data_IF_531438867990
#
_entry.id   IF_531438867990
#
_cell.length_a   1.000
_cell.length_b   1.000
_cell.length_c   1.000
_cell.angle_alpha   90.00
_cell.angle_beta   90.00
_cell.angle_gamma   90.00
#
_symmetry.space_group_name_H-M   'P 1'
#
loop_
_entity.id
_entity.type
_entity.pdbx_description
1 polymer ?
#
# COMPACT_ATOMS: atom_id res chain seq x y z
N UNK A 1 -11.02 36.27 4.01
CA UNK A 1 -10.70 34.96 3.82
C UNK A 1 -9.20 34.35 4.07
N UNK A 2 -9.41 33.70 4.71
CA UNK A 2 -8.32 32.53 5.45
C UNK A 2 -7.73 31.43 4.01
N UNK A 3 -6.47 31.82 3.48
CA UNK A 3 -6.21 31.08 3.03
C UNK A 3 -6.28 29.40 3.35
N UNK A 4 -7.15 28.62 3.07
CA UNK A 4 -6.43 27.25 3.28
C UNK A 4 -5.16 26.69 2.60
N UNK A 5 -4.56 26.05 3.71
CA UNK A 5 -3.41 25.40 2.91
C UNK A 5 -3.46 24.43 2.31
N UNK A 6 -3.23 23.82 1.26
CA UNK A 6 -3.15 22.82 0.67
C UNK A 6 -2.47 21.22 1.17
N UNK A 7 -2.06 21.66 2.37
CA UNK A 7 -1.82 20.61 3.70
C UNK A 7 -2.55 20.81 4.73
N UNK A 8 -3.67 21.65 4.60
CA UNK A 8 -4.67 21.14 6.16
C UNK A 8 -5.56 19.91 5.92
N UNK A 9 -5.05 18.51 5.84
CA UNK A 9 -5.67 17.61 5.37
C UNK A 9 -6.71 17.44 6.77
N UNK A 10 -6.14 17.83 7.93
CA UNK A 10 -7.14 17.60 8.89
C UNK A 10 -8.40 18.47 8.99
N UNK A 11 -8.28 19.28 8.34
CA UNK A 11 -9.44 20.14 8.62
C UNK A 11 -9.97 19.79 6.73
N UNK A 12 -9.81 19.69 6.18
CA UNK A 12 -10.11 18.85 5.09
C UNK A 12 -10.80 17.94 5.39
N UNK A 13 -10.11 16.57 6.53
CA UNK A 13 -11.27 15.44 6.65
C UNK A 13 -12.09 15.51 7.47
N UNK A 14 -11.98 16.72 8.74
CA UNK A 14 -13.18 17.26 9.18
C UNK A 14 -14.19 17.94 8.52
N UNK A 15 -13.94 18.36 7.55
CA UNK A 15 -14.93 18.80 6.78
C UNK A 15 -15.88 17.88 6.04
N UNK A 16 -15.37 17.13 5.26
CA UNK A 16 -15.57 16.00 4.17
C UNK A 16 -16.64 15.12 5.25
N UNK A 17 -16.26 14.82 6.63
CA UNK A 17 -17.05 14.12 7.37
C UNK A 17 -18.49 14.84 8.02
N UNK A 18 -18.57 16.34 7.89
CA UNK A 18 -19.66 17.02 8.14
C UNK A 18 -20.88 16.98 6.75
N UNK A 19 -20.26 16.49 5.80
CA UNK A 19 -20.82 16.75 4.08
C UNK A 19 -21.30 15.03 3.78
N UNK A 20 -20.90 14.01 4.71
CA UNK A 20 -21.10 12.25 3.99
C UNK A 20 -20.02 12.36 3.02
N UNK A 21 -18.92 13.33 2.31
CA UNK A 21 -18.13 13.23 1.31
C UNK A 21 -17.10 11.98 1.49
N UNK A 22 -16.63 10.99 1.00
CA UNK A 22 -16.02 10.07 0.68
C UNK A 22 -14.40 11.02 0.87
N UNK A 23 -13.97 10.85 2.04
CA UNK A 23 -12.76 11.32 2.47
C UNK A 23 -11.09 10.69 1.38
N UNK A 24 -11.73 10.18 0.60
CA UNK A 24 -10.42 9.66 -0.36
C UNK A 24 -11.20 9.90 -2.04
N UNK A 25 -11.14 11.45 -2.16
CA UNK A 25 -11.61 12.10 -3.16
C UNK A 25 -10.11 11.42 -4.69
N UNK A 26 -10.74 11.49 -6.06
CA UNK A 26 -10.55 10.89 -7.26
C UNK A 26 -9.07 11.96 -7.08
N UNK A 27 -8.79 12.82 -6.43
CA UNK A 27 -8.10 13.90 -7.24
C UNK A 27 -6.79 13.52 -5.75
N UNK A 28 -7.16 12.98 -4.43
CA UNK A 28 -6.05 12.55 -3.64
C UNK A 28 -5.65 11.22 -3.84
N UNK A 29 -6.33 10.93 -4.79
CA UNK A 29 -6.16 9.21 -5.20
C UNK A 29 -4.76 9.24 -6.19
N UNK A 30 -4.88 10.40 -7.23
CA UNK A 30 -3.90 10.97 -8.36
C UNK A 30 -3.18 11.35 -7.87
N UNK A 31 -3.16 12.29 -6.48
CA UNK A 31 -2.14 12.44 -6.05
C UNK A 31 -1.18 11.25 -5.12
N UNK A 32 -1.92 10.36 -4.77
CA UNK A 32 -0.88 9.41 -3.54
C UNK A 32 -0.29 8.26 -4.60
N UNK A 33 -0.87 8.23 -6.34
CA UNK A 33 -0.24 7.86 -6.57
C UNK A 33 0.94 8.16 -7.34
N UNK A 34 1.03 9.60 -7.68
CA UNK A 34 2.10 10.49 -8.21
C UNK A 34 3.01 10.67 -7.26
N UNK A 35 2.67 10.48 -6.08
CA UNK A 35 3.52 10.86 -4.76
C UNK A 35 4.02 9.53 -4.77
N UNK A 36 3.84 8.30 -4.55
CA UNK A 36 4.33 7.11 -4.81
C UNK A 36 5.78 6.21 -6.18
N UNK A 37 4.85 7.00 -7.18
CA UNK A 37 5.90 6.84 -8.25
C UNK A 37 7.33 8.05 -8.31
N UNK A 38 7.05 8.70 -7.58
CA UNK A 38 8.28 9.53 -6.83
C UNK A 38 9.09 9.19 -5.46
N UNK A 39 8.65 8.06 -5.30
CA UNK A 39 9.54 7.26 -4.39
C UNK A 39 9.00 7.56 -2.57
N UNK A 40 8.31 7.96 -2.31
CA UNK A 40 7.16 8.56 -1.13
C UNK A 40 7.86 7.10 -0.07
N UNK A 41 8.14 7.10 1.23
CA UNK A 41 7.86 6.06 1.85
C UNK A 41 6.12 5.79 1.97
N UNK A 42 6.28 4.57 1.89
CA UNK A 42 5.01 3.59 2.43
C UNK A 42 4.05 3.99 3.55
N UNK A 43 5.04 4.09 4.87
CA UNK A 43 4.68 4.71 6.13
C UNK A 43 3.55 5.89 5.92
N UNK A 44 4.71 6.66 4.99
CA UNK A 44 3.69 8.59 4.52
C UNK A 44 2.15 8.08 4.31
N UNK A 45 2.34 7.20 3.30
CA UNK A 45 0.45 6.71 2.45
C UNK A 45 -0.23 5.88 4.01
N UNK A 46 0.60 5.02 4.66
CA UNK A 46 -0.12 4.38 5.90
C UNK A 46 -0.84 5.61 6.75
N UNK A 47 0.28 6.23 7.23
CA UNK A 47 -0.24 7.33 8.23
C UNK A 47 -1.42 8.47 7.82
N UNK A 48 -1.74 8.62 6.46
CA UNK A 48 -2.70 9.47 5.55
C UNK A 48 -4.13 8.90 6.04
N UNK A 49 -3.89 7.14 5.32
CA UNK A 49 -4.88 6.39 5.41
C UNK A 49 -5.64 6.01 6.63
N UNK A 50 -4.64 6.01 7.69
CA UNK A 50 -4.87 6.30 9.02
C UNK A 50 -5.62 7.19 9.52
N UNK A 51 -5.50 8.59 9.09
CA UNK A 51 -6.25 9.79 9.28
C UNK A 51 -7.38 10.14 8.59
N UNK A 52 -7.10 9.46 7.68
CA UNK A 52 -8.63 8.97 6.48
C UNK A 52 -9.73 7.82 7.50
N UNK A 53 -9.59 7.39 8.51
CA UNK A 53 -10.21 6.34 9.14
C UNK A 53 -10.30 5.17 8.32
N UNK A 54 -8.85 4.35 7.53
CA UNK A 54 -9.49 3.38 6.71
C UNK A 54 -9.34 2.26 7.63
N UNK A 55 -9.85 1.07 7.12
CA UNK A 55 -9.24 -0.44 7.88
C UNK A 55 -8.14 -0.26 8.47
N UNK A 56 -7.85 -1.11 9.54
CA UNK A 56 -6.60 -0.90 10.04
C UNK A 56 -6.13 -2.27 9.34
N UNK A 57 -6.78 -3.52 8.77
CA UNK A 57 -6.19 -4.72 8.29
C UNK A 57 -5.66 -3.64 6.88
N UNK A 58 -5.92 -2.99 6.29
CA UNK A 58 -5.59 -2.02 5.03
C UNK A 58 -4.30 -1.57 5.44
N UNK A 59 -4.56 -0.57 6.06
CA UNK A 59 -3.47 0.53 6.81
C UNK A 59 -1.75 -0.75 6.81
N UNK A 60 -2.30 -1.82 7.89
CA UNK A 60 -1.18 -3.00 7.95
C UNK A 60 -0.43 -3.74 7.07
N UNK A 61 -1.68 -4.03 5.80
CA UNK A 61 -1.25 -4.29 4.49
C UNK A 61 0.02 -3.48 3.61
N UNK A 62 -0.61 -2.17 3.90
CA UNK A 62 0.25 -0.94 3.31
C UNK A 62 1.86 -1.30 3.99
N UNK A 63 1.63 -0.52 5.31
CA UNK A 63 2.78 -0.39 5.97
C UNK A 63 4.05 -1.81 6.75
N UNK A 64 3.34 -3.21 6.13
CA UNK A 64 3.55 -4.16 6.65
C UNK A 64 4.91 -4.15 5.75
N UNK A 65 5.96 -4.86 6.42
CA UNK A 65 6.95 -5.51 5.14
C UNK A 65 7.16 -6.14 3.76
N UNK A 66 7.58 -5.64 3.12
CA UNK A 66 7.56 -6.68 1.78
C UNK A 66 8.45 -8.26 1.85
N UNK A 67 7.67 -9.33 1.84
CA UNK A 67 7.90 -10.66 1.85
C UNK A 67 8.83 -11.28 0.18
N UNK A 68 10.44 -11.77 0.71
CA UNK A 68 10.84 -12.60 -0.23
C UNK A 68 10.80 -13.75 0.16
N UNK A 69 10.91 -14.91 -0.85
CA UNK A 69 11.68 -15.65 -0.58
C UNK A 69 12.79 -16.20 -0.75
N UNK A 70 13.83 -17.22 -0.34
CA UNK A 70 15.47 -17.02 -0.01
C UNK A 70 15.93 -16.07 0.14
N UNK A 71 16.98 -15.96 1.25
CA UNK A 71 17.69 -15.17 1.52
C UNK A 71 18.42 -15.06 0.97
N UNK A 72 19.35 -15.80 0.43
CA UNK A 72 20.50 -15.51 -0.69
C UNK A 72 20.26 -15.07 -1.73
N UNK A 73 19.38 -14.83 -2.21
CA UNK A 73 18.95 -14.59 -3.55
C UNK A 73 18.12 -13.11 -3.63
N UNK A 74 17.98 -12.88 -2.69
CA UNK A 74 17.24 -10.96 -2.53
C UNK A 74 17.85 -10.46 -3.27
N UNK A 75 19.02 -9.92 -3.46
CA UNK A 75 19.04 -9.03 -4.32
C UNK A 75 19.24 -9.49 -5.85
N UNK A 76 18.71 -9.99 -6.23
CA UNK A 76 18.77 -11.04 -7.92
C UNK A 76 17.56 -9.72 -8.24
N UNK A 77 16.09 -9.44 -7.29
CA UNK A 77 15.21 -8.93 -7.42
C UNK A 77 15.46 -7.69 -7.45
N UNK A 78 15.21 -7.35 -9.26
CA UNK A 78 15.06 -5.91 -9.74
C UNK A 78 14.43 -4.58 -8.80
N UNK A 79 15.05 -3.45 -8.77
CA UNK A 79 15.06 -2.53 -7.63
C UNK A 79 13.85 -2.23 -8.18
N UNK A 80 13.30 -2.14 -9.17
CA UNK A 80 11.93 -1.47 -10.10
C UNK A 80 10.58 -2.21 -9.50
N UNK A 81 10.85 -3.64 -9.23
CA UNK A 81 9.96 -4.49 -8.12
C UNK A 81 9.57 -3.80 -6.89
N UNK A 82 10.58 -3.76 -6.11
CA UNK A 82 10.23 -2.93 -4.80
C UNK A 82 9.27 -1.73 -5.12
N UNK A 83 9.61 -1.08 -5.90
CA UNK A 83 8.53 0.31 -6.34
C UNK A 83 6.78 0.06 -6.77
N UNK A 84 7.51 -0.89 -7.83
CA UNK A 84 6.00 -1.26 -8.25
C UNK A 84 5.03 -2.21 -6.86
N UNK A 85 5.74 -2.76 -6.08
CA UNK A 85 4.77 -3.42 -4.89
C UNK A 85 3.91 -2.28 -4.10
N UNK A 86 4.97 -1.11 -3.66
CA UNK A 86 4.34 0.07 -3.24
C UNK A 86 3.37 0.16 -3.77
N UNK A 87 2.89 0.70 -4.75
CA UNK A 87 2.28 1.29 -5.77
C UNK A 87 1.04 0.32 -6.04
N UNK A 88 1.19 -1.08 -6.55
CA UNK A 88 0.35 -2.31 -6.26
C UNK A 88 -0.42 -1.86 -5.17
N UNK A 89 0.63 -2.17 -4.22
CA UNK A 89 -0.34 -2.34 -2.71
C UNK A 89 -1.30 -0.60 -2.38
N UNK A 90 -0.94 0.07 -2.76
CA UNK A 90 -1.85 1.40 -2.57
C UNK A 90 -3.26 1.34 -3.83
N UNK A 91 -2.50 0.98 -5.05
CA UNK A 91 -3.94 0.80 -5.84
C UNK A 91 -4.88 -0.10 -5.41
N UNK A 92 -4.45 -1.55 -5.20
CA UNK A 92 -5.66 -2.75 -4.29
C UNK A 92 -6.14 -1.51 -3.41
N UNK A 93 -5.57 -1.27 -2.49
CA UNK A 93 -6.31 -0.41 -0.86
C UNK A 93 -6.84 0.36 -1.62
N UNK A 94 -7.03 0.99 -2.55
CA UNK A 94 -7.95 2.65 -2.99
C UNK A 94 -8.88 1.81 -3.40
N UNK A 95 -9.21 0.63 -4.36
CA UNK A 95 -10.09 -0.32 -4.73
C UNK A 95 -10.99 -1.29 -3.68
N UNK A 96 -10.19 -1.31 -2.99
CA UNK A 96 -10.92 -1.69 -1.84
C UNK A 96 -11.17 -0.96 -0.87
N UNK A 97 -11.10 0.16 -0.72
CA UNK A 97 -11.72 0.76 0.15
C UNK A 97 -12.78 1.55 -0.74
N UNK A 98 -12.51 1.77 -1.97
CA UNK A 98 -13.47 2.45 -2.41
C UNK A 98 -14.73 1.46 -2.76
N UNK A 99 -14.76 0.49 -2.64
CA UNK A 99 -16.02 -0.81 -2.74
C UNK A 99 -16.32 -1.09 -1.06
N UNK A 100 -15.47 -0.96 -0.03
CA UNK A 100 -15.95 -1.32 0.69
C UNK A 100 -15.68 -2.69 1.65
N UNK A 101 -14.28 -3.21 0.90
CA UNK A 101 -14.25 -4.62 1.04
C UNK A 101 -12.58 -4.35 1.57
N UNK A 102 -12.41 -5.71 2.35
CA UNK A 102 -10.95 -6.19 2.77
C UNK A 102 -10.40 -7.32 1.70
N UNK A 103 -9.80 -6.81 0.86
CA UNK A 103 -9.42 -8.01 -0.17
C UNK A 103 -8.49 -9.19 1.03
N UNK A 104 -8.15 -10.47 0.12
CA UNK A 104 -7.59 -11.17 0.83
C UNK A 104 -6.13 -11.63 -0.20
N UNK A 105 -5.62 -11.13 -1.30
CA UNK A 105 -4.64 -11.56 -1.87
C UNK A 105 -3.65 -10.69 -2.00
N UNK A 106 -2.12 -10.90 -2.27
CA UNK A 106 -1.86 -9.88 -2.33
C UNK A 106 -1.41 -9.78 -4.12
N UNK A 107 -0.29 -8.63 -4.35
CA UNK A 107 -0.60 -8.15 -5.52
C UNK A 107 0.50 -9.02 -6.63
N UNK A 108 0.46 -8.88 -7.83
CA UNK A 108 1.26 -10.09 -8.70
C UNK A 108 2.84 -9.65 -8.23
N UNK A 109 3.15 -8.34 -8.05
CA UNK A 109 4.31 -7.83 -8.05
C UNK A 109 4.96 -8.49 -6.80
N UNK A 110 4.05 -8.46 -5.38
CA UNK A 110 4.59 -9.38 -4.59
C UNK A 110 4.69 -10.37 -4.76
N UNK A 111 4.22 -11.63 -5.17
CA UNK A 111 4.41 -12.89 -5.75
C UNK A 111 5.34 -13.28 -6.67
N UNK A 112 5.67 -12.22 -7.59
CA UNK A 112 6.90 -12.08 -8.27
C UNK A 112 8.29 -11.79 -7.08
N UNK A 113 8.59 -11.28 -6.66
CA UNK A 113 9.29 -11.10 -5.32
C UNK A 113 9.29 -12.23 -4.56
N UNK A 114 8.41 -12.74 -4.06
CA UNK A 114 8.37 -14.06 -3.96
C UNK A 114 9.22 -15.27 -4.34
N UNK A 115 8.63 -15.23 -5.50
CA UNK A 115 8.86 -17.03 -6.35
C UNK A 115 10.15 -16.14 -7.38
N UNK A 116 10.49 -15.32 -7.55
CA UNK A 116 11.91 -15.25 -8.50
C UNK A 116 12.84 -15.34 -7.43
N UNK A 117 13.13 -15.10 -6.36
CA UNK A 117 14.77 -15.75 -5.53
C UNK A 117 14.45 -17.61 -5.27
N UNK A 118 13.35 -18.16 -5.30
CA UNK A 118 13.25 -19.39 -5.56
C UNK A 118 13.38 -20.18 -6.65
N UNK A 119 12.97 -19.26 -7.72
CA UNK A 119 13.30 -20.05 -9.14
C UNK A 119 15.27 -20.10 -9.31
N UNK A 120 15.88 -18.94 -8.38
CA UNK A 120 17.43 -19.07 -8.27
C UNK A 120 17.79 -20.60 -7.31
N UNK A 121 17.10 -21.26 -6.62
CA UNK A 121 17.76 -21.97 -5.84
C UNK A 121 17.12 -23.43 -6.18
N UNK A 122 15.51 -23.59 -6.62
CA UNK A 122 15.30 -24.65 -6.88
C UNK A 122 14.65 -24.68 -8.12
N UNK A 123 14.48 -25.79 -9.60
CA UNK A 123 13.82 -25.40 -10.69
C UNK A 123 12.43 -25.45 -9.77
N UNK A 124 11.07 -24.38 -10.34
CA UNK A 124 9.99 -24.58 -10.10
C UNK A 124 8.89 -26.07 -10.91
N UNK A 125 7.76 -26.74 -10.55
CA UNK A 125 7.24 -27.01 -11.18
C UNK A 125 6.28 -26.61 -12.03
N UNK A 126 5.68 -27.23 -13.06
CA UNK A 126 4.93 -26.51 -14.23
C UNK A 126 3.98 -25.54 -13.95
N UNK A 127 3.43 -26.30 -12.84
CA UNK A 127 1.84 -25.05 -12.32
C UNK A 127 2.80 -23.94 -11.49
N UNK A 128 3.79 -23.98 -10.88
CA UNK A 128 4.45 -22.34 -10.41
C UNK A 128 5.34 -21.93 -10.91
N UNK A 129 5.53 -22.68 -12.08
CA UNK A 129 6.30 -21.85 -13.58
C UNK A 129 5.40 -20.77 -14.26
N UNK A 130 4.00 -21.19 -14.23
CA UNK A 130 2.99 -20.27 -14.96
C UNK A 130 2.62 -19.47 -13.93
N UNK A 131 2.36 -19.65 -12.74
CA UNK A 131 2.04 -18.18 -11.60
C UNK A 131 3.24 -17.57 -11.59
N UNK A 132 4.62 -17.80 -11.97
CA UNK A 132 5.76 -17.09 -11.71
C UNK A 132 6.01 -16.27 -13.29
N UNK A 133 5.52 -17.13 -14.34
CA UNK A 133 5.66 -16.06 -15.47
C UNK A 133 4.41 -15.42 -15.99
N UNK A 134 3.13 -15.79 -15.50
CA UNK A 134 1.98 -14.96 -15.35
C UNK A 134 2.05 -13.37 -14.15
N UNK A 135 2.78 -13.30 -12.97
CA UNK A 135 2.76 -12.18 -12.67
C UNK A 135 4.14 -11.69 -13.14
N UNK A 136 4.87 -12.19 -13.38
CA UNK A 136 5.95 -11.71 -14.21
C UNK A 136 5.91 -10.64 -14.99
N UNK A 137 4.45 -11.34 -16.45
CA UNK A 137 4.09 -10.49 -17.29
C UNK A 137 3.03 -9.62 -16.87
N UNK A 138 2.39 -9.42 -16.13
CA UNK A 138 1.37 -8.75 -15.25
C UNK A 138 2.15 -7.59 -14.88
N UNK A 139 2.75 -7.58 -14.08
CA UNK A 139 3.82 -6.57 -13.31
C UNK A 139 4.68 -5.68 -14.23
N UNK A 140 5.12 -6.60 -15.47
CA UNK A 140 6.03 -5.80 -16.45
C UNK A 140 5.33 -4.93 -17.66
N UNK A 141 3.73 -5.05 -17.68
CA UNK A 141 3.24 -4.46 -18.66
C UNK A 141 2.49 -3.45 -17.58
N UNK A 142 2.26 -3.61 -16.59
CA UNK A 142 1.38 -2.79 -15.79
C UNK A 142 2.48 -1.37 -15.53
N UNK A 143 3.59 -1.66 -15.26
CA UNK A 143 5.04 -0.71 -14.36
C UNK A 143 5.86 -0.42 -15.81
N UNK A 144 5.50 -1.04 -16.69
CA UNK A 144 7.06 -0.66 -17.64
C UNK A 144 8.11 -0.05 -17.37
N UNK A 145 8.82 -0.76 -16.56
CA UNK A 145 10.21 -0.43 -16.07
C UNK A 145 11.63 0.38 -17.10
N UNK A 146 11.08 -0.79 -18.48
CA UNK A 146 11.92 -0.43 -19.52
C UNK A 146 11.70 0.59 -21.09
N UNK A 147 11.73 2.03 -21.05
CA UNK A 147 11.38 2.64 -21.68
C UNK A 147 11.50 2.17 -23.40
N UNK A 148 11.87 1.61 -23.61
CA UNK A 148 12.50 1.10 -25.35
C UNK A 148 12.31 0.24 -25.27
N UNK A 149 11.38 -0.95 -24.56
CA UNK A 149 11.43 -1.99 -24.20
C UNK A 149 9.41 -2.34 -25.34
N UNK A 150 9.32 -3.60 -26.27
CA UNK A 150 7.98 -3.61 -26.39
C UNK A 150 6.92 -4.75 -25.79
N UNK A 151 6.29 -4.30 -24.76
CA UNK A 151 5.62 -4.80 -23.79
C UNK A 151 4.44 -5.63 -24.78
N UNK A 152 4.42 -5.29 -25.54
CA UNK A 152 3.07 -5.93 -26.57
C UNK A 152 3.29 -7.13 -27.15
N UNK A 153 4.74 -7.28 -27.39
CA UNK A 153 5.77 -8.77 -27.72
C UNK A 153 6.17 -9.29 -26.23
N UNK A 154 6.22 -9.26 -24.99
CA UNK A 154 6.46 -9.73 -24.38
C UNK A 154 6.23 -11.37 -24.12
N UNK A 155 5.43 -11.67 -24.26
CA UNK A 155 5.13 -13.27 -24.58
C UNK A 155 5.95 -13.90 -25.80
N UNK A 156 6.45 -13.39 -26.60
CA UNK A 156 7.02 -13.70 -28.00
C UNK A 156 8.83 -13.67 -26.85
N UNK A 157 8.95 -12.77 -26.71
CA UNK A 157 10.25 -12.22 -26.09
C UNK A 157 10.72 -13.30 -24.78
N UNK A 158 9.05 -13.99 -24.31
CA UNK A 158 9.44 -14.66 -23.48
C UNK A 158 9.66 -16.05 -23.55
N UNK A 159 9.08 -16.54 -25.22
CA UNK A 159 9.10 -17.92 -25.63
C UNK A 159 8.17 -18.88 -25.11
N UNK A 160 6.74 -18.35 -24.65
CA UNK A 160 5.80 -18.94 -23.95
C UNK A 160 4.29 -18.32 -24.58
N UNK A 161 3.40 -19.30 -24.64
CA UNK A 161 1.76 -18.83 -24.75
C UNK A 161 1.24 -18.06 -23.41
N UNK A 162 0.28 -17.23 -24.00
CA UNK A 162 -0.11 -16.46 -22.91
C UNK A 162 -1.33 -17.42 -21.92
N UNK A 163 -1.15 -17.08 -20.93
CA UNK A 163 -1.20 -17.87 -19.65
C UNK A 163 -2.62 -16.88 -18.84
N UNK A 164 -3.63 -18.22 -18.70
CA UNK A 164 -4.54 -17.39 -18.46
C UNK A 164 -4.89 -17.47 -17.12
N UNK A 165 -5.58 -15.96 -16.70
CA UNK A 165 -5.73 -16.64 -14.84
C UNK A 165 -6.26 -17.85 -14.23
N UNK A 166 -7.32 -18.42 -15.19
CA UNK A 166 -8.31 -19.32 -14.63
C UNK A 166 -7.19 -21.06 -15.04
N UNK A 167 -6.51 -20.98 -15.09
CA UNK A 167 -5.59 -21.68 -15.53
C UNK A 167 -4.73 -21.89 -14.11
N UNK A 168 -3.87 -20.82 -13.24
CA UNK A 168 -3.16 -20.35 -12.04
C UNK A 168 -4.08 -19.95 -11.00
N UNK A 169 -5.43 -20.28 -11.16
CA UNK A 169 -6.26 -18.93 -10.18
C UNK A 169 -6.20 -20.15 -8.57
N UNK A 170 -5.81 -21.46 -8.46
CA UNK A 170 -5.92 -21.87 -7.19
C UNK A 170 -4.60 -21.42 -6.90
N UNK A 171 -3.65 -21.68 -7.64
CA UNK A 171 -2.09 -22.15 -7.26
C UNK A 171 -1.42 -20.14 -7.18
N UNK A 172 -2.14 -19.31 -7.64
CA UNK A 172 -2.13 -17.83 -7.69
C UNK A 172 -3.29 -17.46 -6.22
N UNK A 173 -4.33 -17.71 -6.02
CA UNK A 173 -4.69 -17.48 -4.86
C UNK A 173 -4.20 -17.94 -3.43
N UNK A 174 -3.58 -19.47 -3.19
CA UNK A 174 -3.48 -19.71 -2.25
C UNK A 174 -1.68 -19.34 -1.84
N UNK A 175 -0.52 -18.64 -3.18
CA UNK A 175 0.10 -17.97 -2.46
C UNK A 175 0.08 -16.71 -2.16
N UNK A 176 -0.81 -16.18 -2.76
CA UNK A 176 -1.24 -14.55 -2.84
C UNK A 176 -1.59 -14.21 -1.38
N UNK A 177 -2.54 -14.79 -0.95
CA UNK A 177 -3.10 -15.22 0.17
C UNK A 177 -2.34 -15.27 1.64
N UNK A 178 -1.45 -16.32 1.28
CA UNK A 178 -0.40 -16.93 2.45
C UNK A 178 0.41 -15.10 2.17
N UNK A 179 0.76 -14.80 0.95
CA UNK A 179 1.88 -13.64 1.36
C UNK A 179 1.20 -12.46 2.28
N UNK A 180 -0.33 -11.63 1.51
CA UNK A 180 -1.19 -11.03 2.69
C UNK A 180 -1.06 -11.14 4.01
N UNK A 181 -1.37 -12.54 4.32
CA UNK A 181 -1.73 -12.97 5.51
C UNK A 181 -0.52 -12.73 6.50
N UNK A 182 0.95 -12.81 5.88
CA UNK A 182 2.11 -12.92 6.60
C UNK A 182 2.48 -11.31 6.64
N UNK A 183 2.09 -10.67 5.72
CA UNK A 183 2.46 -9.11 5.44
C UNK A 183 1.72 -8.64 6.95
N UNK A 184 0.60 -8.56 6.65
CA UNK A 184 -0.52 -8.20 7.99
C UNK A 184 0.10 -8.73 9.06
N UNK A 185 0.42 -9.78 9.35
CA UNK A 185 0.76 -10.20 10.38
C UNK A 185 2.29 -9.77 11.30
N UNK A 186 3.02 -9.55 10.19
CA UNK A 186 4.26 -8.85 10.30
C UNK A 186 4.75 -7.57 10.53
N UNK A 187 3.68 -6.66 10.23
CA UNK A 187 3.16 -5.11 10.47
C UNK A 187 3.10 -5.18 11.56
N UNK A 188 3.89 -4.10 12.03
CA UNK A 188 4.18 -3.19 13.77
C UNK A 188 2.58 -3.38 14.58
N UNK A 189 2.58 -3.54 15.79
CA UNK A 189 1.39 -3.43 16.37
C UNK A 189 1.08 -2.09 16.44
N UNK A 190 1.73 -0.85 16.07
CA UNK A 190 1.70 0.23 15.98
C UNK A 190 0.31 1.09 14.86
N UNK A 191 0.65 0.28 13.71
CA UNK A 191 -0.33 0.67 12.60
C UNK A 191 -1.67 0.24 13.24
N UNK A 192 -2.89 0.90 13.07
CA UNK A 192 -4.16 0.48 12.90
C UNK A 192 -4.79 0.48 14.41
N UNK A 193 -3.54 1.58 14.90
CA UNK A 193 -4.65 1.93 16.75
C UNK A 193 -4.86 3.03 16.39
N UNK A 194 -6.01 3.08 16.44
CA UNK A 194 -6.94 4.35 16.47
C UNK A 194 -6.43 4.86 16.63
N UNK A 195 -6.38 6.28 16.68
CA UNK A 195 -6.22 7.51 17.91
C UNK A 195 -6.53 7.79 18.49
N UNK A 196 -6.55 7.76 20.42
CA UNK A 196 -7.17 7.64 21.18
C UNK A 196 -7.15 9.21 21.36
N UNK A 197 -7.72 9.99 20.94
CA UNK A 197 -8.22 11.61 21.19
C UNK A 197 -8.04 11.14 22.67
N UNK A 198 -6.92 12.21 23.03
CA UNK A 198 -6.36 12.51 24.42
C UNK A 198 -7.74 13.50 24.07
N UNK A 199 -8.88 13.56 25.34
CA UNK A 199 -10.07 14.58 25.74
C UNK A 199 -9.05 15.68 25.82
N UNK A 200 -9.76 16.83 24.59
CA UNK A 200 -8.90 18.25 25.27
C UNK A 200 -9.38 18.55 26.67
N UNK A 201 -8.41 18.69 27.28
CA UNK A 201 -8.59 19.31 28.70
C UNK A 201 -9.11 20.80 28.24
N UNK A 202 -10.19 20.98 28.45
CA UNK A 202 -10.83 22.34 28.14
C UNK A 202 -9.90 23.00 29.76
N UNK A 203 -9.25 24.12 28.92
CA UNK A 203 -8.81 25.17 29.74
C UNK A 203 -9.83 25.41 30.60
N UNK A 204 -10.23 25.25 31.96
CA UNK A 204 -10.27 25.96 32.89
C UNK A 204 -9.84 27.24 33.29
N UNK A 205 -10.39 28.00 32.61
CA UNK A 205 -10.05 29.64 33.24
C UNK A 205 -9.49 29.91 34.46
N UNK A 206 -8.29 30.02 34.54
CA UNK A 206 -7.26 30.13 35.64
C UNK A 206 -7.45 32.28 35.74
N UNK A 207 -8.52 31.86 36.23
CA UNK A 207 -8.80 33.52 37.02
C UNK A 207 -7.65 33.89 37.57
N UNK A 208 -6.84 34.19 37.00
CA UNK A 208 -5.60 34.83 37.74
C UNK A 208 -6.21 36.30 38.62
N UNK A 209 -6.59 36.13 39.83
CA UNK A 209 -6.78 36.78 40.90
C UNK A 209 -5.66 37.47 41.12
N UNK A 210 -5.79 39.01 40.91
CA UNK A 210 -4.97 39.92 40.80
C UNK A 210 -4.62 40.07 42.55
N UNK A 211 -3.77 39.77 43.10
CA UNK A 211 -3.38 40.57 44.97
C UNK A 211 -2.74 41.87 44.60
N UNK A 212 -3.80 42.61 45.35
CA UNK A 212 -3.65 44.53 45.42
C UNK A 212 -2.31 44.48 45.57
N UNK A 213 -1.72 45.63 45.26
CA UNK A 213 -0.29 45.91 45.75
C UNK A 213 -1.09 47.34 46.81
N UNK A 214 -1.07 46.78 47.91
CA UNK A 214 -1.56 47.54 49.12
C UNK A 214 -0.05 47.19 50.06
N UNK A 215 0.03 48.33 50.71
CA UNK A 215 1.10 48.78 51.87
C UNK A 215 2.43 49.17 51.86
N UNK A 216 2.38 50.32 51.98
CA UNK A 216 3.01 50.98 53.14
C UNK A 216 4.64 50.34 53.25
#
# INVERSE_FOLDING_TARGET
MQQQSLFDIEQTIKNSKLKGEKILTPNLQKMLKILASMGMDRKVFACLLELAEVDAQLIKYLAGPTITGGREWRDTIPSWVWQAIVIDRLDTILEEVDKGEIGKLATPSEVLAVMMPITFEVPLSWEWTNVYLYCSHTSLIKHQPFPNYNYDKLWESIGSTPINYKQIQHDYENIATDIRTRVIKSASNEWGKKLKQKPLESNQSTEINNPQLSLF
#
